data_IF_333384566524
#
_entry.id   IF_333384566524
#
_cell.length_a   1.000
_cell.length_b   1.000
_cell.length_c   1.000
_cell.angle_alpha   90.00
_cell.angle_beta   90.00
_cell.angle_gamma   90.00
#
_symmetry.space_group_name_H-M   'P 1'
#
loop_
_entity.id
_entity.type
_entity.pdbx_description
1 polymer ?
#
# COMPACT_ATOMS: atom_id res chain seq x y z
N UNK A 1 16.70 -63.56 -9.56
CA UNK A 1 15.37 -64.57 -9.56
C UNK A 1 14.58 -63.02 -9.97
N UNK A 2 13.43 -63.53 -10.30
CA UNK A 2 12.34 -62.43 -10.90
C UNK A 2 11.81 -62.06 -9.69
N UNK A 3 10.61 -60.86 -9.02
CA UNK A 3 10.27 -60.36 -9.94
C UNK A 3 9.69 -59.03 -9.44
N UNK A 4 9.56 -57.58 -9.88
CA UNK A 4 8.61 -57.00 -10.20
C UNK A 4 7.01 -56.53 -9.45
N UNK A 5 7.12 -55.19 -9.14
CA UNK A 5 5.73 -54.83 -8.79
C UNK A 5 5.95 -52.77 -9.06
N UNK A 6 5.79 -52.54 -10.18
CA UNK A 6 4.81 -51.93 -10.64
C UNK A 6 3.84 -50.31 -10.05
N UNK A 7 3.99 -49.00 -10.37
CA UNK A 7 2.97 -48.11 -10.52
C UNK A 7 3.09 -47.36 -9.34
N UNK A 8 3.20 -45.69 -9.08
CA UNK A 8 2.40 -45.52 -9.78
C UNK A 8 3.47 -43.92 -9.89
N UNK A 9 3.05 -43.18 -11.68
CA UNK A 9 3.53 -42.09 -11.80
C UNK A 9 2.74 -40.56 -10.82
N UNK A 10 3.47 -39.55 -10.40
CA UNK A 10 2.22 -38.63 -10.93
C UNK A 10 3.34 -37.08 -11.00
N UNK A 11 3.40 -36.77 -12.19
CA UNK A 11 4.02 -35.78 -12.49
C UNK A 11 3.03 -34.61 -12.60
N UNK A 12 3.29 -33.96 -11.18
CA UNK A 12 2.26 -32.50 -11.33
C UNK A 12 3.47 -31.23 -11.81
N UNK A 13 3.02 -31.19 -13.27
CA UNK A 13 3.24 -30.12 -13.80
C UNK A 13 2.65 -29.32 -13.54
N UNK A 14 2.55 -27.72 -12.77
CA UNK A 14 1.84 -26.93 -12.71
C UNK A 14 1.86 -26.32 -13.94
N UNK A 15 1.11 -25.70 -14.32
CA UNK A 15 0.76 -25.20 -15.81
C UNK A 15 0.03 -23.61 -15.27
N UNK A 16 0.97 -22.83 -15.18
CA UNK A 16 0.18 -21.72 -15.50
C UNK A 16 -0.73 -21.49 -16.77
N UNK A 17 -1.88 -21.44 -16.72
CA UNK A 17 -2.76 -21.46 -17.27
C UNK A 17 -2.87 -19.47 -17.39
N UNK A 18 -2.46 -18.96 -18.18
CA UNK A 18 -2.72 -17.39 -18.86
C UNK A 18 -4.19 -17.37 -18.98
N UNK A 19 -5.22 -17.59 -17.98
CA UNK A 19 -6.48 -16.83 -18.03
C UNK A 19 -6.45 -15.50 -19.37
N UNK A 20 -6.14 -15.59 -20.91
CA UNK A 20 -6.88 -14.54 -20.95
C UNK A 20 -8.12 -14.96 -21.79
N UNK A 21 -9.29 -14.22 -20.93
CA UNK A 21 -10.19 -13.86 -21.65
C UNK A 21 -10.40 -12.32 -22.08
N UNK A 22 -11.04 -12.26 -23.81
CA UNK A 22 -11.08 -11.21 -24.35
C UNK A 22 -12.60 -11.26 -24.60
N UNK A 23 -13.24 -10.36 -23.66
CA UNK A 23 -14.67 -10.07 -24.41
C UNK A 23 -14.86 -9.00 -24.91
N UNK A 24 -14.74 -8.62 -26.45
CA UNK A 24 -15.13 -7.32 -26.72
C UNK A 24 -16.67 -7.30 -27.31
N UNK A 25 -17.11 -6.16 -26.40
CA UNK A 25 -18.61 -5.67 -26.94
C UNK A 25 -18.48 -3.96 -26.82
N UNK A 26 -18.54 -3.77 -27.66
CA UNK A 26 -18.78 -2.08 -28.12
C UNK A 26 -19.21 -1.51 -27.26
N UNK A 27 -18.48 0.04 -27.06
CA UNK A 27 -19.59 1.35 -27.16
C UNK A 27 -19.46 1.85 -25.42
N UNK A 28 -18.22 1.60 -24.75
CA UNK A 28 -18.16 1.83 -23.44
C UNK A 28 -16.14 1.83 -22.49
N UNK A 29 -15.51 1.82 -23.79
CA UNK A 29 -14.19 0.79 -23.39
C UNK A 29 -13.37 1.66 -22.27
N UNK A 30 -13.25 3.02 -22.83
CA UNK A 30 -12.01 3.96 -22.43
C UNK A 30 -11.52 4.51 -20.91
N UNK A 31 -12.89 4.36 -20.37
CA UNK A 31 -12.76 4.65 -18.73
C UNK A 31 -12.63 3.67 -17.83
N UNK A 32 -12.90 2.43 -18.16
CA UNK A 32 -13.05 1.28 -17.57
C UNK A 32 -11.64 1.30 -17.60
N UNK A 33 -10.46 1.29 -19.07
CA UNK A 33 -9.58 0.77 -18.94
C UNK A 33 -7.91 1.79 -18.17
N UNK A 34 -8.92 2.64 -18.09
CA UNK A 34 -7.82 3.62 -17.15
C UNK A 34 -7.96 3.56 -15.95
N UNK A 35 -9.36 3.18 -15.25
CA UNK A 35 -9.55 3.08 -13.73
C UNK A 35 -8.89 2.09 -13.44
N UNK A 36 -8.59 0.60 -14.33
CA UNK A 36 -7.73 -0.46 -13.58
C UNK A 36 -6.08 -0.19 -14.42
N UNK A 37 -6.08 0.95 -15.11
CA UNK A 37 -4.60 0.91 -15.04
C UNK A 37 -4.04 2.21 -13.74
N UNK A 38 -5.36 2.77 -13.35
CA UNK A 38 -5.03 3.71 -12.29
C UNK A 38 -5.06 3.03 -11.15
N UNK A 39 -5.48 2.42 -10.74
CA UNK A 39 -5.92 0.95 -9.74
C UNK A 39 -4.39 0.08 -9.26
N UNK A 40 -4.24 -0.05 -10.97
CA UNK A 40 -3.15 -1.10 -10.80
C UNK A 40 -1.12 -0.06 -10.18
N UNK A 41 -1.78 0.81 -10.91
CA UNK A 41 -0.40 1.65 -10.25
C UNK A 41 -0.67 2.41 -9.11
N UNK A 42 -1.75 2.29 -8.58
CA UNK A 42 -1.92 2.65 -6.72
C UNK A 42 -1.36 1.45 -5.75
N UNK A 43 -1.58 0.16 -6.38
CA UNK A 43 -1.30 -0.34 -5.88
C UNK A 43 0.20 -0.45 -5.72
N UNK A 44 1.26 -0.44 -6.77
CA UNK A 44 2.52 -0.06 -7.09
C UNK A 44 2.78 0.84 -6.23
N UNK A 45 2.74 2.14 -6.04
CA UNK A 45 2.76 3.20 -5.51
C UNK A 45 2.30 2.75 -3.37
N UNK A 46 1.34 2.17 -3.42
CA UNK A 46 1.51 1.31 -1.80
C UNK A 46 2.84 0.85 -1.38
N UNK A 47 2.70 -0.46 -2.53
CA UNK A 47 3.67 -0.98 -2.54
C UNK A 47 5.73 -0.47 -2.25
N UNK A 48 5.81 0.71 -2.91
CA UNK A 48 6.99 1.53 -2.66
C UNK A 48 6.87 2.20 -1.04
N UNK A 49 5.77 2.97 -0.53
CA UNK A 49 5.37 3.14 0.37
C UNK A 49 5.80 1.94 1.33
N UNK A 50 5.23 0.42 1.14
CA UNK A 50 5.69 -0.66 2.49
C UNK A 50 7.06 -0.69 2.04
N UNK A 51 8.19 -0.85 1.08
CA UNK A 51 9.69 -0.78 0.68
C UNK A 51 9.98 0.44 1.47
N UNK A 52 9.74 1.98 1.62
CA UNK A 52 10.23 3.05 2.34
C UNK A 52 10.15 2.38 3.70
N UNK A 53 8.44 2.00 4.42
CA UNK A 53 8.68 1.74 5.94
C UNK A 53 9.79 0.78 6.43
N UNK A 54 9.55 0.20 5.59
CA UNK A 54 10.80 -1.43 5.62
C UNK A 54 12.32 -0.82 5.57
N UNK A 55 12.46 0.16 4.87
CA UNK A 55 13.82 0.50 5.32
C UNK A 55 14.04 1.79 6.21
N UNK A 56 12.95 2.40 6.57
CA UNK A 56 12.70 3.32 8.08
C UNK A 56 13.03 2.09 8.92
N UNK A 57 12.36 0.61 9.21
CA UNK A 57 12.82 -0.27 10.48
C UNK A 57 14.00 -0.61 10.14
N UNK A 58 14.90 -1.42 9.29
CA UNK A 58 16.20 -1.64 8.52
C UNK A 58 17.10 -1.16 9.20
N UNK A 59 16.96 0.19 8.42
CA UNK A 59 18.04 1.60 8.73
C UNK A 59 17.17 2.95 8.85
N UNK A 60 16.94 3.64 10.26
CA UNK A 60 16.11 4.45 10.26
C UNK A 60 17.14 5.97 9.97
N UNK A 61 18.52 6.05 9.95
CA UNK A 61 19.38 6.80 9.53
C UNK A 61 19.54 7.16 7.93
N UNK A 62 19.20 5.97 7.55
CA UNK A 62 19.39 6.04 5.55
C UNK A 62 18.07 5.27 5.16
N UNK A 63 16.27 5.71 5.30
CA UNK A 63 15.89 5.66 4.38
C UNK A 63 15.36 5.34 3.51
N UNK A 64 14.62 4.55 2.49
CA UNK A 64 14.68 4.55 0.84
C UNK A 64 13.82 5.95 0.43
N UNK A 65 14.01 7.14 0.41
CA UNK A 65 13.08 8.34 0.03
C UNK A 65 13.10 8.23 -1.29
N UNK A 66 13.86 7.39 -2.02
CA UNK A 66 13.69 7.17 -3.55
C UNK A 66 12.25 6.31 -3.97
N UNK A 67 12.04 5.65 -3.45
CA UNK A 67 10.42 4.92 -3.30
C UNK A 67 9.28 5.71 -2.91
N UNK A 68 9.87 6.81 -1.91
CA UNK A 68 8.20 7.58 -1.54
C UNK A 68 8.11 8.36 -3.00
N UNK A 69 9.26 9.13 -3.53
CA UNK A 69 9.75 10.18 -4.74
C UNK A 69 8.47 8.87 -5.56
N UNK A 70 9.33 7.77 -5.89
CA UNK A 70 8.68 7.45 -6.86
C UNK A 70 6.73 7.09 -6.57
N UNK A 71 6.62 6.44 -5.68
CA UNK A 71 5.48 6.40 -5.03
C UNK A 71 4.47 8.03 -5.38
N UNK A 72 5.23 9.11 -4.89
CA UNK A 72 4.30 10.01 -5.15
C UNK A 72 4.48 10.28 -6.93
N UNK A 73 4.91 10.04 -7.63
CA UNK A 73 5.04 10.48 -9.06
C UNK A 73 3.85 9.26 -9.68
N UNK A 74 3.63 8.08 -9.07
CA UNK A 74 2.86 7.32 -9.75
C UNK A 74 1.13 7.63 -8.93
N UNK A 75 0.96 7.97 -7.68
CA UNK A 75 0.22 8.57 -7.29
C UNK A 75 -0.91 9.67 -7.97
N UNK A 76 0.13 10.61 -8.28
CA UNK A 76 0.13 11.42 -8.92
C UNK A 76 -0.66 11.09 -10.44
N UNK A 77 0.19 10.10 -11.32
CA UNK A 77 0.04 9.43 -12.64
C UNK A 77 -1.53 9.29 -12.26
N UNK A 78 -2.27 8.32 -11.21
CA UNK A 78 -2.83 7.59 -11.31
C UNK A 78 -4.21 8.53 -10.93
N UNK A 79 -3.88 9.55 -9.99
CA UNK A 79 -5.01 10.04 -9.82
C UNK A 79 -5.41 11.58 -10.41
N UNK A 80 -4.50 11.99 -11.38
CA UNK A 80 -4.48 12.69 -12.74
C UNK A 80 -5.69 12.01 -13.37
N UNK A 81 -5.44 10.70 -13.88
CA UNK A 81 -6.03 10.05 -15.00
C UNK A 81 -7.64 9.59 -13.94
N UNK A 82 -7.69 9.95 -12.93
CA UNK A 82 -9.28 9.38 -12.44
C UNK A 82 -9.57 10.76 -12.28
N UNK A 83 -8.98 12.20 -12.36
CA UNK A 83 -9.58 13.56 -12.23
C UNK A 83 -9.78 13.64 -10.51
N UNK A 84 -9.02 12.88 -9.90
CA UNK A 84 -8.70 13.29 -8.77
C UNK A 84 -7.34 14.50 -8.69
N UNK A 85 -7.35 15.25 -7.65
CA UNK A 85 -6.83 16.55 -7.48
C UNK A 85 -6.06 15.91 -6.51
N UNK A 86 -6.71 15.78 -5.42
CA UNK A 86 -6.00 15.72 -3.85
C UNK A 86 -5.20 14.28 -4.02
N UNK A 87 -4.18 14.12 -2.69
CA UNK A 87 -3.41 12.63 -2.33
C UNK A 87 -4.14 12.65 -1.39
N UNK A 88 -4.59 11.34 -1.21
CA UNK A 88 -5.27 10.97 0.14
C UNK A 88 -4.23 9.81 1.20
N UNK A 89 -3.72 11.07 1.94
CA UNK A 89 -2.83 10.77 2.69
C UNK A 89 -3.32 9.78 3.68
N UNK A 90 -4.92 9.52 4.15
CA UNK A 90 -4.74 8.69 4.49
C UNK A 90 -4.30 6.93 4.75
N UNK A 91 -5.11 6.53 3.25
CA UNK A 91 -3.98 5.27 3.05
C UNK A 91 -2.25 5.17 3.15
N UNK A 92 -1.74 6.40 2.36
CA UNK A 92 -0.54 6.58 2.68
C UNK A 92 0.05 6.52 4.30
N UNK A 93 -0.22 6.71 5.37
CA UNK A 93 -0.31 6.80 6.60
C UNK A 93 -0.62 5.53 7.07
N UNK A 94 -1.68 4.92 6.53
CA UNK A 94 -2.05 3.80 6.70
C UNK A 94 -1.22 2.59 6.40
N UNK A 95 -0.57 2.88 5.41
CA UNK A 95 0.40 1.38 4.74
C UNK A 95 1.54 1.70 5.74
N UNK A 96 1.98 3.02 6.00
CA UNK A 96 3.24 3.39 6.97
C UNK A 96 3.18 2.55 7.90
N UNK A 97 2.32 2.94 9.00
CA UNK A 97 1.67 2.47 10.06
C UNK A 97 1.41 0.77 10.06
N UNK A 98 1.39 0.51 9.21
CA UNK A 98 0.94 -1.09 9.28
C UNK A 98 2.19 -2.05 9.09
N UNK A 99 3.09 -1.36 8.14
CA UNK A 99 4.68 -1.99 8.18
C UNK A 99 5.02 -1.79 9.87
N UNK A 100 4.87 -0.72 10.36
CA UNK A 100 6.16 -0.23 11.46
C UNK A 100 5.45 -1.30 12.78
N UNK A 101 4.11 -0.97 12.65
CA UNK A 101 3.33 -2.31 13.61
C UNK A 101 3.91 -3.90 13.69
N UNK A 102 3.71 -4.21 12.52
CA UNK A 102 4.40 -5.37 11.73
C UNK A 102 5.57 -5.67 12.21
N UNK A 103 6.42 -5.11 12.09
CA UNK A 103 7.89 -5.33 12.45
C UNK A 103 8.18 -4.96 13.98
N UNK A 104 7.01 -4.73 14.84
CA UNK A 104 7.26 -4.70 16.33
C UNK A 104 7.45 -3.30 17.10
N UNK A 105 7.10 -2.10 16.30
CA UNK A 105 7.29 -0.29 16.74
C UNK A 105 5.57 -0.52 17.48
N UNK A 106 5.16 -0.85 18.29
CA UNK A 106 3.85 -1.15 19.07
C UNK A 106 3.41 0.36 19.10
N UNK A 107 2.28 0.74 19.11
CA UNK A 107 1.85 2.57 19.79
C UNK A 107 2.24 1.87 21.27
N UNK A 108 2.95 3.33 21.70
CA UNK A 108 3.33 3.24 23.34
C UNK A 108 2.65 3.66 23.95
N UNK A 109 1.96 4.99 23.24
CA UNK A 109 1.10 6.43 24.15
C UNK A 109 -0.90 6.09 23.88
N UNK A 110 -0.95 4.78 23.46
CA UNK A 110 -2.26 4.51 23.26
C UNK A 110 -3.46 5.44 21.52
N UNK A 111 -2.49 5.69 20.74
CA UNK A 111 -2.72 6.50 20.06
C UNK A 111 -3.62 6.01 19.11
N UNK A 112 -3.50 4.37 18.96
CA UNK A 112 -3.81 4.01 17.81
C UNK A 112 -5.00 2.59 18.65
N UNK A 113 -5.34 2.89 19.76
CA UNK A 113 -6.53 2.13 20.93
C UNK A 113 -7.93 2.30 20.17
N UNK A 114 -8.29 0.92 20.34
CA UNK A 114 -9.85 1.03 19.47
C UNK A 114 -9.23 0.75 18.07
N UNK A 115 -8.49 1.26 17.17
CA UNK A 115 -8.23 1.16 15.65
C UNK A 115 -7.12 -0.26 15.11
N UNK A 116 -6.88 -1.16 16.33
CA UNK A 116 -6.29 -2.48 16.11
C UNK A 116 -7.11 -3.50 16.38
N UNK A 117 -7.36 -4.43 15.12
CA UNK A 117 -7.88 -5.87 15.16
C UNK A 117 -7.57 -6.88 16.52
N UNK A 118 -7.87 -7.32 16.88
CA UNK A 118 -7.78 -8.73 18.09
C UNK A 118 -6.79 -8.97 17.78
N UNK A 119 -5.88 -9.00 16.18
CA UNK A 119 -4.92 -9.71 16.21
C UNK A 119 -3.99 -9.21 15.83
N UNK A 120 -4.06 -8.05 16.11
CA UNK A 120 -3.09 -6.36 16.61
C UNK A 120 -2.48 -6.02 15.58
N UNK A 121 -3.30 -6.40 14.15
CA UNK A 121 -3.24 -5.43 12.91
C UNK A 121 -4.09 -4.17 13.22
N UNK A 122 -3.96 -3.09 11.99
CA UNK A 122 -4.97 -1.92 12.08
C UNK A 122 -6.03 -2.22 11.13
N UNK A 123 -7.13 -1.68 11.84
CA UNK A 123 -8.12 -1.92 10.79
C UNK A 123 -7.92 -1.04 9.64
N UNK A 124 -8.68 -1.25 8.19
CA UNK A 124 -9.10 -1.04 7.26
C UNK A 124 -9.44 0.75 7.08
N UNK A 125 -8.82 1.47 6.48
CA UNK A 125 -9.56 2.78 5.97
C UNK A 125 -10.91 2.79 5.55
N UNK A 126 -11.03 1.73 4.63
CA UNK A 126 -12.08 1.98 4.37
C UNK A 126 -13.53 1.28 4.55
N UNK A 127 -13.49 0.62 5.86
CA UNK A 127 -14.25 0.30 6.98
C UNK A 127 -14.94 1.34 8.19
N UNK A 128 -14.45 2.21 7.75
CA UNK A 128 -14.81 3.50 8.40
C UNK A 128 -15.98 3.86 7.56
N UNK A 129 -17.51 3.83 8.16
CA UNK A 129 -18.67 4.58 7.17
C UNK A 129 -19.08 5.81 7.98
N UNK A 130 -18.40 6.79 8.17
CA UNK A 130 -18.71 8.14 8.52
C UNK A 130 -17.44 8.71 8.37
N UNK A 131 -17.55 10.07 8.16
CA UNK A 131 -16.24 11.12 7.88
C UNK A 131 -15.26 11.35 9.48
N UNK A 132 -16.17 11.42 10.40
CA UNK A 132 -15.85 11.77 11.92
C UNK A 132 -14.80 10.59 12.55
N UNK A 133 -15.26 9.90 12.08
CA UNK A 133 -14.42 8.32 12.33
C UNK A 133 -13.23 8.24 11.54
N UNK A 134 -13.38 8.36 10.73
CA UNK A 134 -12.29 8.11 9.57
C UNK A 134 -11.33 9.07 9.71
N UNK A 135 -11.33 10.48 10.30
CA UNK A 135 -10.77 11.36 10.43
C UNK A 135 -10.35 11.64 11.78
N UNK A 136 -10.60 11.19 12.93
CA UNK A 136 -10.16 10.22 13.99
C UNK A 136 -9.15 9.66 13.92
N UNK A 137 -9.52 8.27 13.02
CA UNK A 137 -8.45 6.99 12.81
C UNK A 137 -7.04 8.05 12.05
N UNK A 138 -7.24 8.66 11.37
CA UNK A 138 -6.19 9.63 10.44
C UNK A 138 -5.03 10.72 11.79
N UNK A 139 -6.01 11.15 12.56
CA UNK A 139 -5.46 11.70 14.12
C UNK A 139 -4.52 10.93 14.45
N UNK A 140 -5.04 10.07 14.88
CA UNK A 140 -4.35 8.47 15.74
C UNK A 140 -3.02 7.86 14.66
N UNK A 141 -3.66 7.92 13.45
CA UNK A 141 -2.04 7.27 12.35
C UNK A 141 -0.92 9.01 12.42
N UNK A 142 -1.70 9.89 12.43
CA UNK A 142 -0.59 10.75 12.47
C UNK A 142 0.30 11.01 13.75
N UNK A 143 -0.25 11.18 14.99
CA UNK A 143 0.15 10.92 16.02
C UNK A 143 1.07 9.77 16.46
N UNK A 144 0.79 8.50 16.45
CA UNK A 144 1.52 7.50 16.24
C UNK A 144 2.48 8.02 15.25
N UNK A 145 2.78 7.98 14.04
CA UNK A 145 3.81 8.38 13.04
C UNK A 145 4.82 9.27 13.66
N UNK A 146 4.36 10.40 14.20
CA UNK A 146 4.81 11.69 14.79
C UNK A 146 5.87 10.99 16.04
N UNK A 147 5.14 9.75 16.83
CA UNK A 147 5.70 9.86 18.13
C UNK A 147 7.08 8.71 17.75
N UNK A 148 7.07 8.34 16.76
CA UNK A 148 8.45 7.19 16.20
C UNK A 148 9.47 7.96 16.37
N UNK A 149 10.32 7.06 16.73
CA UNK A 149 12.04 7.21 17.24
C UNK A 149 12.56 7.81 15.85
N UNK A 150 11.84 6.78 14.47
CA UNK A 150 12.37 7.90 13.38
C UNK A 150 11.23 9.08 12.89
N UNK A 151 11.05 9.69 13.77
CA UNK A 151 9.86 10.59 13.21
C UNK A 151 9.98 11.67 11.92
N UNK A 152 11.43 12.15 12.17
CA UNK A 152 11.92 13.10 11.43
C UNK A 152 12.26 12.13 9.85
N UNK A 153 12.44 11.36 9.78
CA UNK A 153 12.69 9.79 8.46
C UNK A 153 11.24 10.21 8.07
N UNK A 154 10.13 9.86 8.84
CA UNK A 154 8.31 9.59 8.23
C UNK A 154 8.25 10.79 8.02
N UNK A 155 8.43 11.81 8.79
CA UNK A 155 8.35 13.38 7.79
C UNK A 155 8.96 13.96 6.78
N UNK A 156 9.88 13.15 6.24
CA UNK A 156 10.83 13.86 5.12
C UNK A 156 10.53 12.94 3.91
N UNK A 157 10.10 11.05 3.98
CA UNK A 157 9.64 10.57 2.93
C UNK A 157 8.40 11.11 3.03
N UNK A 158 7.29 11.42 4.01
CA UNK A 158 5.69 11.89 3.72
C UNK A 158 6.03 13.32 2.85
N UNK A 159 7.14 13.84 2.99
CA UNK A 159 6.97 15.76 2.10
C UNK A 159 7.23 15.12 0.89
N UNK A 160 7.91 14.36 0.91
CA UNK A 160 9.34 14.00 -0.71
C UNK A 160 7.89 13.29 -1.47
N UNK A 161 6.66 12.70 -0.93
CA UNK A 161 5.98 11.66 -1.70
C UNK A 161 4.76 13.04 -2.05
N UNK A 162 4.57 13.99 -1.12
CA UNK A 162 3.88 15.06 -1.32
C UNK A 162 4.16 16.06 -2.61
N UNK A 163 5.76 16.55 -2.13
CA UNK A 163 5.95 16.76 -3.18
C UNK A 163 6.06 16.68 -5.24
N UNK A 164 6.56 15.19 -4.77
CA UNK A 164 6.65 14.39 -6.09
C UNK A 164 4.89 14.21 -6.85
N UNK A 165 3.95 14.21 -6.33
CA UNK A 165 2.68 13.62 -6.45
C UNK A 165 1.90 15.04 -6.58
N UNK A 166 2.75 16.40 -6.45
CA UNK A 166 1.83 17.81 -6.95
C UNK A 166 2.49 18.20 -8.40
N UNK A 167 4.12 17.60 -8.18
CA UNK A 167 4.39 17.35 -9.44
C UNK A 167 3.77 17.33 -10.63
N UNK A 168 3.78 15.78 -10.25
CA UNK A 168 2.68 15.05 -11.69
C UNK A 168 1.18 15.60 -11.91
N UNK A 169 0.44 16.12 -10.67
CA UNK A 169 -0.97 16.30 -10.53
C UNK A 169 -1.24 17.65 -9.89
N UNK A 170 -0.81 18.61 -11.01
CA UNK A 170 -0.75 20.31 -10.02
C UNK A 170 -2.19 20.56 -9.98
#
# INVERSE_FOLDING_TARGET
MRARNNLLLVASALLFVVSGCSTFSGGQGSGKSIEASAEQQSEQAFGLVREFANSIVDDPFNPNLSAMSQAGRILGDADKARGKRNLDTLQVRHALASVLIERGAQPEHGELNGYLTADGRLRDPGSFTNDHDRDAYNDALTNYLSNQKPAKQIRNGLSTLKENYQRENP
#
